data_IF_033852586660
#
_entry.id   IF_033852586660
#
_cell.length_a   1.000
_cell.length_b   1.000
_cell.length_c   1.000
_cell.angle_alpha   90.00
_cell.angle_beta   90.00
_cell.angle_gamma   90.00
#
_symmetry.space_group_name_H-M   'P 1'
#
loop_
_entity.id
_entity.type
_entity.pdbx_description
1 polymer ?
#
# COMPACT_ATOMS: atom_id res chain seq x y z
N UNK A 1 2.32 -16.35 22.58
CA UNK A 1 3.08 -16.46 21.48
C UNK A 1 4.49 -16.61 21.35
N UNK A 2 5.04 -16.16 22.67
CA UNK A 2 6.67 -16.36 23.12
C UNK A 2 6.86 -17.94 24.02
N UNK A 3 5.41 -18.64 23.96
CA UNK A 3 5.39 -20.26 24.08
C UNK A 3 5.91 -20.81 22.90
N UNK A 4 5.18 -20.76 21.62
CA UNK A 4 4.49 -21.35 20.41
C UNK A 4 5.89 -20.95 19.79
N UNK A 5 6.49 -19.47 19.69
CA UNK A 5 8.20 -19.28 18.83
C UNK A 5 8.83 -20.45 19.38
N UNK A 6 9.40 -20.79 20.93
CA UNK A 6 10.21 -22.10 20.99
C UNK A 6 9.97 -23.00 20.59
N UNK A 7 8.32 -23.36 20.30
CA UNK A 7 8.83 -24.70 19.67
C UNK A 7 8.72 -24.79 18.09
N UNK A 8 9.04 -23.72 17.80
CA UNK A 8 9.11 -23.64 15.75
C UNK A 8 7.57 -24.18 15.25
N UNK A 9 6.88 -24.14 16.30
CA UNK A 9 5.21 -23.95 14.99
C UNK A 9 4.81 -23.37 14.28
N UNK A 10 5.35 -23.61 13.23
CA UNK A 10 5.18 -22.57 11.84
C UNK A 10 3.70 -22.88 11.32
N UNK A 11 3.11 -23.92 11.43
CA UNK A 11 1.64 -24.09 10.80
C UNK A 11 0.65 -24.21 12.39
N UNK A 12 -0.36 -23.57 12.25
CA UNK A 12 -1.73 -24.07 13.28
C UNK A 12 -2.83 -24.03 12.35
N UNK A 13 -3.90 -25.25 12.99
CA UNK A 13 -5.16 -25.48 12.42
C UNK A 13 -5.69 -24.25 12.93
N UNK A 14 -6.36 -23.49 12.00
CA UNK A 14 -7.19 -22.29 12.32
C UNK A 14 -8.69 -22.60 11.73
N UNK A 15 -10.10 -22.53 12.66
CA UNK A 15 -11.28 -22.41 12.28
C UNK A 15 -11.81 -21.59 11.26
N UNK A 16 -12.34 -21.52 10.24
CA UNK A 16 -13.62 -20.81 9.34
C UNK A 16 -13.99 -19.40 9.95
N UNK A 17 -14.11 -19.53 10.95
CA UNK A 17 -14.82 -18.41 12.16
C UNK A 17 -13.53 -17.50 12.81
N UNK A 18 -12.27 -17.78 12.97
CA UNK A 18 -11.10 -17.01 13.13
C UNK A 18 -10.27 -16.56 11.60
N UNK A 19 -10.94 -16.75 10.78
CA UNK A 19 -10.37 -16.12 9.53
C UNK A 19 -11.25 -15.31 9.02
N UNK A 20 -12.81 -15.35 9.83
CA UNK A 20 -13.77 -14.09 9.04
C UNK A 20 -13.18 -12.73 9.61
N UNK A 21 -13.49 -11.99 8.55
CA UNK A 21 -13.21 -10.18 9.08
C UNK A 21 -11.20 -10.37 8.64
N UNK A 22 -10.47 -11.09 8.40
CA UNK A 22 -9.33 -10.89 7.94
C UNK A 22 -9.38 -10.21 6.93
N UNK A 23 -8.38 -9.30 6.21
CA UNK A 23 -8.34 -8.88 5.10
C UNK A 23 -6.90 -9.11 4.46
N UNK A 24 -7.48 -9.41 2.98
CA UNK A 24 -6.64 -9.84 1.90
C UNK A 24 -5.61 -8.72 1.83
N UNK A 25 -4.47 -9.24 1.65
CA UNK A 25 -3.33 -8.16 1.79
C UNK A 25 -3.25 -7.83 0.18
N UNK A 26 -3.26 -9.03 -0.84
CA UNK A 26 -2.64 -8.85 -1.97
C UNK A 26 -3.70 -9.28 -3.16
N UNK A 27 -3.84 -9.02 -4.05
CA UNK A 27 -4.93 -9.15 -5.37
C UNK A 27 -4.18 -10.30 -5.90
N UNK A 28 -5.29 -11.49 -5.52
CA UNK A 28 -5.33 -12.49 -6.43
C UNK A 28 -5.70 -12.71 -7.52
N UNK A 29 -4.68 -13.48 -8.53
CA UNK A 29 -5.11 -13.49 -9.47
C UNK A 29 -4.75 -15.24 -9.81
N UNK A 30 -5.67 -15.41 -11.05
CA UNK A 30 -5.65 -16.97 -11.72
C UNK A 30 -4.79 -17.59 -12.31
N UNK A 31 -3.88 -18.41 -12.06
CA UNK A 31 -3.10 -18.83 -13.40
C UNK A 31 -3.78 -19.07 -14.42
N UNK A 32 -3.64 -18.47 -15.92
CA UNK A 32 -4.43 -19.08 -16.98
C UNK A 32 -5.52 -18.35 -17.37
N UNK A 33 -6.29 -17.36 -16.45
CA UNK A 33 -7.21 -16.06 -17.58
C UNK A 33 -6.99 -15.25 -16.70
N UNK A 34 -7.11 -13.80 -17.29
CA UNK A 34 -7.31 -12.79 -16.72
C UNK A 34 -8.37 -12.23 -16.72
N UNK A 35 -9.18 -13.05 -16.07
CA UNK A 35 -10.73 -12.49 -16.67
C UNK A 35 -11.90 -13.03 -15.58
N UNK A 36 -11.70 -13.99 -14.45
CA UNK A 36 -12.82 -13.83 -13.58
C UNK A 36 -12.84 -13.88 -12.63
N UNK A 37 -11.54 -13.62 -11.21
CA UNK A 37 -11.82 -13.59 -9.90
C UNK A 37 -10.67 -12.51 -9.64
N UNK A 38 -10.92 -11.13 -10.17
CA UNK A 38 -10.20 -9.96 -9.59
C UNK A 38 -10.72 -9.61 -8.03
N UNK A 39 -10.42 -10.40 -6.92
CA UNK A 39 -10.63 -9.80 -5.79
C UNK A 39 -9.49 -8.83 -5.40
N UNK A 40 -9.92 -7.73 -4.89
CA UNK A 40 -8.92 -6.35 -5.23
C UNK A 40 -8.38 -6.65 -3.99
N UNK A 41 -7.18 -5.68 -3.71
CA UNK A 41 -6.44 -6.18 -2.31
C UNK A 41 -7.53 -5.36 -1.11
N UNK A 42 -7.41 -5.48 -0.22
CA UNK A 42 -8.11 -4.46 0.86
C UNK A 42 -9.65 -5.26 1.22
N UNK A 43 -9.63 -6.64 0.11
CA UNK A 43 -11.26 -6.72 0.84
C UNK A 43 -10.95 -7.91 1.91
N UNK A 44 -12.33 -8.04 2.90
CA UNK A 44 -12.53 -8.74 3.98
C UNK A 44 -12.49 -10.06 3.58
N UNK A 45 -12.18 -10.90 4.07
CA UNK A 45 -12.67 -12.57 3.79
C UNK A 45 -13.63 -12.97 4.16
N UNK A 46 -14.44 -13.08 3.75
CA UNK A 46 -16.20 -13.76 3.60
C UNK A 46 -16.24 -15.10 3.11
N UNK A 47 -17.18 -15.90 3.96
CA UNK A 47 -17.39 -17.15 3.86
C UNK A 47 -17.37 -17.75 2.34
N UNK A 48 -18.16 -16.43 1.33
CA UNK A 48 -18.43 -16.89 0.20
C UNK A 48 -16.77 -16.68 -0.58
N UNK A 49 -16.04 -15.90 -0.38
CA UNK A 49 -14.59 -15.63 -0.49
C UNK A 49 -13.72 -17.20 -0.52
N UNK A 50 -13.51 -17.35 0.45
CA UNK A 50 -13.27 -18.47 0.96
C UNK A 50 -13.69 -19.76 -0.27
N UNK A 51 -14.77 -19.90 -0.14
CA UNK A 51 -15.47 -20.98 -1.21
C UNK A 51 -15.16 -20.67 -2.83
N UNK A 52 -15.24 -19.60 -3.28
CA UNK A 52 -14.32 -19.20 -4.39
C UNK A 52 -12.79 -19.48 -4.38
N UNK A 53 -12.09 -19.28 -3.08
CA UNK A 53 -10.59 -19.73 -3.28
C UNK A 53 -10.36 -21.18 -3.24
N UNK A 54 -10.74 -21.84 -2.39
CA UNK A 54 -10.95 -23.20 -2.56
C UNK A 54 -11.43 -24.10 -4.22
N UNK A 55 -12.64 -23.63 -4.41
CA UNK A 55 -12.90 -24.21 -5.28
C UNK A 55 -11.66 -24.02 -6.79
N UNK A 56 -11.42 -22.41 -7.04
CA UNK A 56 -9.98 -21.99 -8.09
C UNK A 56 -8.66 -22.73 -7.55
N UNK A 57 -8.47 -23.29 -6.18
CA UNK A 57 -7.24 -24.81 -6.00
C UNK A 57 -6.18 -23.24 -5.69
N UNK A 58 -6.71 -22.31 -4.94
CA UNK A 58 -5.28 -21.69 -4.24
C UNK A 58 -5.24 -21.90 -2.79
N UNK A 59 -3.75 -22.46 -2.72
CA UNK A 59 -3.19 -22.80 -1.72
C UNK A 59 -2.60 -22.02 -0.13
N UNK A 60 -2.68 -20.82 -0.73
CA UNK A 60 -1.84 -19.87 0.11
C UNK A 60 -2.63 -18.27 0.05
N UNK A 61 -2.89 -17.69 0.79
CA UNK A 61 -3.33 -16.72 0.78
C UNK A 61 -2.85 -15.52 1.69
N UNK A 62 -2.25 -14.13 1.59
CA UNK A 62 -1.80 -13.36 1.90
C UNK A 62 -2.64 -12.42 2.95
N UNK A 63 -2.49 -12.45 4.19
CA UNK A 63 -3.73 -11.39 5.18
C UNK A 63 -3.09 -10.49 6.19
N UNK A 64 -3.53 -9.33 6.12
CA UNK A 64 -3.12 -8.24 6.90
C UNK A 64 -3.21 -8.30 8.86
N UNK A 65 -2.01 -8.30 9.13
CA UNK A 65 -1.84 -8.65 10.73
C UNK A 65 -2.35 -7.08 11.30
N UNK A 66 -3.38 -6.66 11.54
CA UNK A 66 -4.39 -5.56 12.21
C UNK A 66 -4.01 -6.01 13.46
N UNK A 67 -3.98 -5.89 14.31
CA UNK A 67 -3.62 -6.72 16.20
C UNK A 67 -3.58 -5.54 17.00
N UNK A 68 -4.55 -5.45 18.14
CA UNK A 68 -4.95 -4.91 19.13
C UNK A 68 -3.76 -3.63 19.30
N UNK A 69 -2.16 -3.84 19.20
CA UNK A 69 -1.13 -3.45 19.94
C UNK A 69 -0.47 -2.96 18.78
N UNK A 70 0.28 -1.88 18.16
CA UNK A 70 1.35 -1.59 17.45
C UNK A 70 0.72 -1.38 16.00
N UNK A 71 -0.42 -2.45 15.63
CA UNK A 71 -0.50 -2.36 14.48
C UNK A 71 -1.55 -1.88 14.35
N UNK A 72 -2.09 -0.45 13.97
CA UNK A 72 -3.54 -0.03 13.41
C UNK A 72 -4.42 -0.22 11.99
N UNK A 73 -5.53 -0.44 11.62
CA UNK A 73 -5.94 -0.18 10.58
C UNK A 73 -6.00 0.99 9.41
N UNK A 74 -4.98 2.18 10.07
CA UNK A 74 -5.29 3.31 9.63
C UNK A 74 -4.72 3.38 8.06
N UNK A 75 -3.47 3.03 7.21
CA UNK A 75 -3.28 2.27 5.93
C UNK A 75 -4.58 1.72 5.42
N UNK A 76 -5.20 0.62 5.84
CA UNK A 76 -6.34 -0.26 5.55
C UNK A 76 -7.45 1.30 5.04
N UNK A 77 -7.79 1.59 6.48
CA UNK A 77 -9.21 2.28 6.43
C UNK A 77 -9.20 3.69 5.25
N UNK A 78 -7.45 4.40 5.64
CA UNK A 78 -7.81 5.51 4.05
C UNK A 78 -7.73 4.91 3.00
N UNK A 79 -7.10 3.56 2.18
CA UNK A 79 -7.49 3.09 0.99
C UNK A 79 -8.84 2.34 0.92
N UNK A 80 -9.52 2.20 2.20
CA UNK A 80 -10.93 1.90 1.94
C UNK A 80 -12.04 3.30 1.41
N UNK A 81 -11.47 4.73 1.93
CA UNK A 81 -11.98 5.77 1.20
C UNK A 81 -11.69 6.01 0.04
N UNK A 82 -10.52 5.50 -0.39
CA UNK A 82 -9.68 6.36 -1.60
C UNK A 82 -10.53 5.49 -2.32
N UNK A 83 -11.10 6.51 -3.70
CA UNK A 83 -11.53 6.42 -5.01
C UNK A 83 -10.83 6.31 -6.26
N UNK A 84 -9.94 6.63 -6.29
CA UNK A 84 -8.51 6.40 -7.39
C UNK A 84 -8.08 4.61 -7.65
N UNK A 85 -8.25 4.67 -8.65
CA UNK A 85 -7.82 3.14 -8.75
C UNK A 85 -6.55 3.16 -9.86
N UNK A 86 -5.80 4.36 -10.40
CA UNK A 86 -5.22 4.28 -11.32
C UNK A 86 -3.72 5.52 -10.49
N UNK A 87 -2.31 5.39 -10.92
CA UNK A 87 -1.80 6.64 -10.58
C UNK A 87 -1.85 7.80 -11.46
N UNK A 88 -2.52 7.53 -12.83
CA UNK A 88 -2.72 8.75 -13.75
C UNK A 88 -4.07 9.38 -12.79
N UNK A 89 -4.99 8.50 -12.66
CA UNK A 89 -6.63 9.42 -11.80
C UNK A 89 -5.81 10.27 -10.46
N UNK A 90 -4.54 9.61 -10.02
CA UNK A 90 -4.54 10.46 -8.81
C UNK A 90 -3.53 11.60 -8.64
N UNK A 91 -2.69 11.88 -10.09
CA UNK A 91 -2.15 12.96 -10.43
C UNK A 91 -2.96 13.77 -11.03
N UNK A 92 -4.15 13.30 -11.50
CA UNK A 92 -4.77 14.55 -12.11
C UNK A 92 -6.00 15.09 -10.88
N UNK A 93 -6.01 13.81 -10.07
CA UNK A 93 -6.82 15.04 -8.70
C UNK A 93 -5.60 15.42 -8.04
N UNK A 94 -4.64 15.46 -8.04
CA UNK A 94 -3.73 16.33 -7.08
C UNK A 94 -3.34 17.39 -7.79
N UNK A 95 -3.40 17.62 -9.32
CA UNK A 95 -3.69 18.73 -10.01
C UNK A 95 -4.78 19.97 -10.28
N UNK A 96 -5.86 18.75 -10.04
CA UNK A 96 -7.14 19.96 -9.88
C UNK A 96 -6.92 20.60 -8.42
N UNK A 97 -6.89 19.47 -7.37
CA UNK A 97 -6.86 20.44 -5.87
C UNK A 97 -5.74 22.02 -5.94
N UNK A 98 -4.65 21.71 -6.48
CA UNK A 98 -3.66 22.43 -6.53
C UNK A 98 -3.34 23.58 -7.39
N UNK A 99 -4.63 23.23 -8.47
CA UNK A 99 -5.00 24.28 -9.38
C UNK A 99 -6.42 24.33 -9.85
N UNK A 100 -7.56 24.69 -9.52
CA UNK A 100 -8.58 24.54 -9.83
C UNK A 100 -9.08 24.88 -10.79
N UNK A 101 -8.66 26.07 -11.34
CA UNK A 101 -8.87 26.42 -12.64
C UNK A 101 -8.29 26.14 -13.82
N UNK A 102 -7.33 25.35 -14.19
CA UNK A 102 -6.53 25.10 -15.20
C UNK A 102 -6.71 23.61 -15.37
N UNK A 103 -7.30 23.64 -17.21
CA UNK A 103 -7.37 21.74 -17.06
C UNK A 103 -6.77 21.09 -17.06
N UNK A 104 -6.77 20.06 -16.15
CA UNK A 104 -5.76 19.25 -15.80
C UNK A 104 -5.69 18.09 -16.85
N UNK A 105 -3.93 17.81 -17.65
CA UNK A 105 -3.46 17.04 -18.19
C UNK A 105 -2.55 16.13 -17.64
N UNK A 106 -1.92 15.19 -18.36
CA UNK A 106 -1.31 13.91 -17.13
C UNK A 106 -0.24 14.62 -17.18
N UNK A 107 0.39 15.41 -18.34
CA UNK A 107 1.78 16.03 -18.54
C UNK A 107 2.34 17.11 -17.56
N UNK A 108 0.84 17.48 -17.52
CA UNK A 108 1.65 18.97 -16.24
C UNK A 108 1.17 18.65 -15.07
N UNK A 109 0.04 17.59 -14.85
CA UNK A 109 0.10 17.06 -13.57
C UNK A 109 1.66 16.30 -12.92
N UNK A 110 1.89 15.40 -13.65
CA UNK A 110 3.18 14.91 -13.29
C UNK A 110 4.75 15.53 -13.29
N UNK A 111 4.61 16.85 -14.32
CA UNK A 111 5.45 17.73 -14.28
C UNK A 111 5.58 18.76 -13.03
N UNK A 112 4.33 18.94 -13.02
CA UNK A 112 4.20 19.63 -11.55
C UNK A 112 4.51 18.62 -9.75
N UNK A 113 4.20 17.64 -9.86
CA UNK A 113 4.78 16.58 -9.22
C UNK A 113 6.21 16.42 -8.85
N UNK A 114 6.57 16.38 -9.75
CA UNK A 114 8.55 16.66 -10.38
C UNK A 114 8.84 17.82 -9.62
N UNK A 115 8.21 19.02 -10.02
CA UNK A 115 8.82 20.61 -9.40
C UNK A 115 8.40 20.81 -8.15
N UNK A 116 7.62 19.89 -7.53
CA UNK A 116 7.69 19.53 -6.20
C UNK A 116 8.73 19.43 -5.22
N UNK A 117 9.16 18.43 -5.46
CA UNK A 117 10.44 17.20 -4.97
C UNK A 117 10.98 16.60 -5.41
N UNK A 118 11.11 16.56 -6.60
CA UNK A 118 11.80 16.03 -7.43
C UNK A 118 12.65 16.69 -7.89
N UNK A 119 12.45 17.99 -8.28
CA UNK A 119 13.64 18.81 -9.29
C UNK A 119 14.40 19.40 -8.21
N UNK A 120 15.62 19.50 -8.53
CA UNK A 120 17.18 20.01 -7.59
C UNK A 120 16.80 21.33 -8.41
N UNK A 121 16.58 22.13 -8.95
CA UNK A 121 16.07 23.29 -9.11
C UNK A 121 15.03 24.14 -8.55
N UNK A 122 13.68 23.32 -7.89
CA UNK A 122 12.72 23.90 -7.73
C UNK A 122 12.53 23.56 -6.18
N UNK A 123 12.94 22.36 -5.85
CA UNK A 123 13.12 21.73 -4.27
C UNK A 123 14.62 21.44 -3.86
N UNK A 124 15.19 21.73 -2.70
CA UNK A 124 16.49 21.49 -2.23
C UNK A 124 16.37 21.52 -0.54
N UNK A 125 16.34 20.42 0.12
CA UNK A 125 15.96 20.19 1.72
C UNK A 125 17.62 20.80 2.24
N UNK A 126 18.67 21.43 1.39
CA UNK A 126 19.48 21.60 1.69
C UNK A 126 20.66 20.22 2.47
N UNK A 127 21.87 20.91 2.61
CA UNK A 127 22.84 19.94 3.37
C UNK A 127 22.26 19.56 4.43
N UNK A 128 22.03 20.57 5.78
CA UNK A 128 21.23 20.39 7.21
C UNK A 128 20.11 20.29 6.39
N UNK A 129 19.39 20.30 6.39
CA UNK A 129 17.92 19.71 6.26
C UNK A 129 17.61 17.91 5.92
N UNK A 130 18.79 17.63 5.12
CA UNK A 130 19.51 16.45 4.53
C UNK A 130 19.79 15.55 5.55
N UNK A 131 20.46 15.97 6.81
CA UNK A 131 21.02 15.66 7.97
C UNK A 131 19.92 14.91 9.02
N UNK A 132 19.02 16.29 9.19
CA UNK A 132 18.24 15.86 10.14
C UNK A 132 17.29 14.46 9.58
N UNK A 133 16.75 14.90 8.39
CA UNK A 133 15.70 14.07 7.88
C UNK A 133 16.50 12.27 7.88
N UNK A 134 18.21 12.49 7.49
CA UNK A 134 18.43 10.93 7.73
C UNK A 134 18.52 10.30 8.96
N UNK A 135 18.76 11.54 9.78
CA UNK A 135 19.08 10.92 11.55
C UNK A 135 17.75 10.89 11.79
N UNK A 136 16.41 11.61 11.45
CA UNK A 136 15.47 11.40 11.99
C UNK A 136 14.78 9.52 11.43
N UNK A 137 15.34 8.98 10.45
CA UNK A 137 14.81 8.40 9.81
C UNK A 137 15.52 7.09 9.66
N UNK A 138 16.85 7.22 10.67
CA UNK A 138 17.66 6.18 10.87
C UNK A 138 18.21 6.07 9.21
N UNK A 139 18.37 6.99 8.26
CA UNK A 139 19.07 6.17 7.09
C UNK A 139 20.69 6.63 6.84
N UNK A 140 21.38 5.29 6.43
CA UNK A 140 22.47 5.88 6.32
C UNK A 140 22.61 6.27 4.86
N UNK A 141 22.69 7.19 4.23
CA UNK A 141 22.67 7.65 3.02
C UNK A 141 23.88 8.79 2.71
N UNK A 142 24.42 8.79 1.58
CA UNK A 142 25.03 9.65 1.54
C UNK A 142 24.55 11.13 0.92
N UNK A 143 24.98 12.60 1.07
CA UNK A 143 25.01 13.95 0.91
C UNK A 143 24.54 13.74 -0.25
N UNK A 144 24.41 13.22 -1.14
CA UNK A 144 24.47 13.99 -2.45
C UNK A 144 23.21 14.01 -3.39
N UNK A 145 22.38 13.29 -2.97
CA UNK A 145 21.11 14.26 -3.47
C UNK A 145 20.23 15.21 -2.02
N UNK A 146 19.62 16.15 -2.43
CA UNK A 146 18.90 17.12 -1.88
C UNK A 146 17.89 17.66 -2.18
N UNK A 147 16.74 16.55 -3.02
CA UNK A 147 16.07 15.89 -3.37
C UNK A 147 15.08 15.21 -2.61
N UNK A 148 13.52 14.46 -2.80
CA UNK A 148 13.44 13.08 -1.70
C UNK A 148 13.72 12.22 -2.60
N UNK A 149 14.16 12.66 -3.64
CA UNK A 149 14.70 11.32 -4.51
C UNK A 149 15.88 11.54 -5.34
#
# INVERSE_FOLDING_TARGET
>A
MKKLQKSKVKRLNVTLNELKGRIVAQTIYKDGSNEVLNFPCNTPLTAELLTKLVENGITAVDLLHIGPQNVGSSLRDTLALDKLSSPEQSLIELYKKMKPGDPPTLEAAHSMLQNFFFKKERYSLSKVGRLKINEKLILDDPWITQCLL
#
